data_IF_175972823928
#
_entry.id   IF_175972823928
#
_cell.length_a   1.000
_cell.length_b   1.000
_cell.length_c   1.000
_cell.angle_alpha   90.00
_cell.angle_beta   90.00
_cell.angle_gamma   90.00
#
_symmetry.space_group_name_H-M   'P 1'
#
loop_
_entity.id
_entity.type
_entity.pdbx_description
1 polymer ?
#
# COMPACT_ATOMS: atom_id res chain seq x y z
N UNK A 1 -6.84 -21.45 4.03
CA UNK A 1 -5.64 -20.57 4.95
C UNK A 1 -4.60 -19.69 3.79
N UNK A 2 -4.16 -20.07 3.33
CA UNK A 2 -3.23 -19.58 2.15
C UNK A 2 -3.50 -17.90 1.31
N UNK A 3 -4.90 -18.36 0.86
CA UNK A 3 -5.68 -16.78 0.57
C UNK A 3 -5.70 -15.94 1.48
N UNK A 4 -6.04 -15.94 2.38
CA UNK A 4 -6.68 -15.31 3.92
C UNK A 4 -4.97 -14.98 4.34
N UNK A 5 -4.57 -15.44 4.52
CA UNK A 5 -2.65 -14.95 5.35
C UNK A 5 -2.38 -14.22 4.18
N UNK A 6 -2.10 -14.44 2.46
CA UNK A 6 -1.74 -13.37 1.43
C UNK A 6 -2.83 -11.92 1.70
N UNK A 7 -3.89 -12.06 1.91
CA UNK A 7 -4.78 -10.83 1.85
C UNK A 7 -4.84 -10.11 3.22
N UNK A 8 -4.17 -10.75 4.17
CA UNK A 8 -3.75 -10.17 5.40
C UNK A 8 -2.31 -9.61 5.22
N UNK A 9 -1.43 -10.25 4.80
CA UNK A 9 -0.16 -9.46 4.46
C UNK A 9 -0.01 -8.25 3.75
N UNK A 10 -1.07 -8.20 2.77
CA UNK A 10 -1.39 -6.72 1.82
C UNK A 10 -2.12 -5.60 2.21
N UNK A 11 -3.12 -6.29 3.31
CA UNK A 11 -3.30 -5.30 4.06
C UNK A 11 -2.88 -4.57 5.14
N UNK A 12 -1.98 -5.39 5.68
CA UNK A 12 -0.22 -4.73 6.52
C UNK A 12 0.73 -4.04 5.98
N UNK A 13 1.04 -4.41 4.62
CA UNK A 13 1.61 -3.80 3.68
C UNK A 13 1.33 -2.27 3.52
N UNK A 14 -0.20 -2.49 2.98
CA UNK A 14 -0.74 -1.04 2.52
C UNK A 14 -1.09 0.20 3.97
N UNK A 15 -1.29 -0.68 4.99
CA UNK A 15 -1.53 0.01 6.56
C UNK A 15 -0.51 0.61 6.93
N UNK A 16 0.82 -0.09 6.75
CA UNK A 16 1.88 0.40 7.12
C UNK A 16 2.89 1.38 5.91
N UNK A 17 2.64 1.39 4.99
CA UNK A 17 2.92 2.52 3.64
C UNK A 17 1.82 3.62 3.49
N UNK A 18 0.90 3.52 3.54
CA UNK A 18 -0.49 4.91 3.60
C UNK A 18 -0.69 5.20 5.01
N UNK A 19 -0.93 4.73 5.68
CA UNK A 19 -1.61 5.16 7.29
C UNK A 19 -0.19 5.58 8.03
N UNK A 20 0.47 4.78 8.15
CA UNK A 20 1.98 4.98 8.86
C UNK A 20 3.28 5.80 8.31
N UNK A 21 2.93 5.95 6.84
CA UNK A 21 4.16 6.51 5.76
C UNK A 21 5.41 5.83 5.54
N UNK A 22 5.58 4.52 6.19
CA UNK A 22 6.57 4.18 5.83
C UNK A 22 7.06 3.91 4.47
N UNK A 23 8.42 4.04 4.62
CA UNK A 23 9.28 3.30 3.45
C UNK A 23 8.95 2.12 3.03
N UNK A 24 9.05 1.94 1.49
CA UNK A 24 8.94 0.73 1.07
C UNK A 24 9.95 -0.11 1.39
N UNK A 25 11.63 0.11 1.90
CA UNK A 25 12.50 -0.28 2.43
C UNK A 25 12.65 -0.70 3.81
N UNK A 26 11.87 0.30 4.39
CA UNK A 26 11.80 -0.03 5.91
C UNK A 26 10.24 -1.13 5.86
N UNK A 27 9.50 -0.96 5.17
CA UNK A 27 8.30 -2.20 5.24
C UNK A 27 9.01 -3.78 4.85
N UNK A 28 9.97 -3.50 3.71
CA UNK A 28 10.74 -5.02 3.90
C UNK A 28 11.37 -5.27 4.63
N UNK A 29 12.29 -4.74 5.52
CA UNK A 29 13.14 -4.99 6.08
C UNK A 29 12.10 -5.27 7.66
N UNK A 30 11.50 -4.79 7.71
CA UNK A 30 10.42 -5.01 9.03
C UNK A 30 9.68 -6.55 8.98
N UNK A 31 9.20 -6.51 7.35
CA UNK A 31 8.42 -8.27 6.88
C UNK A 31 9.62 -9.17 6.46
N UNK A 32 10.40 -8.83 6.60
CA UNK A 32 11.78 -9.60 6.32
C UNK A 32 11.39 -10.52 5.05
N UNK A 33 11.20 -9.13 3.97
CA UNK A 33 10.71 -9.25 2.68
C UNK A 33 11.87 -8.46 1.30
N UNK A 34 11.67 -8.66 0.31
CA UNK A 34 12.35 -8.08 -0.73
C UNK A 34 11.30 -6.51 -1.27
N UNK A 35 12.30 -5.62 -1.01
CA UNK A 35 11.82 -4.26 -1.27
C UNK A 35 10.56 -4.63 -2.90
N UNK A 36 11.22 -5.58 -3.45
CA UNK A 36 10.29 -5.28 -5.03
C UNK A 36 9.15 -5.89 -4.42
N UNK A 37 9.06 -6.96 -3.85
CA UNK A 37 7.91 -7.60 -3.64
C UNK A 37 6.74 -6.39 -3.01
N UNK A 38 7.19 -5.71 -1.87
CA UNK A 38 6.77 -4.54 -1.22
C UNK A 38 6.10 -3.44 -2.30
N UNK A 39 6.67 -3.14 -2.62
CA UNK A 39 6.27 -2.47 -4.47
C UNK A 39 5.24 -2.98 -5.39
N UNK A 40 4.96 -4.19 -5.25
CA UNK A 40 4.13 -5.08 -6.13
C UNK A 40 3.10 -4.93 -5.45
N UNK A 41 3.11 -5.07 -4.00
CA UNK A 41 1.85 -5.51 -3.12
C UNK A 41 0.92 -4.31 -3.24
N UNK A 42 2.25 -2.73 -2.92
CA UNK A 42 1.60 -1.59 -2.82
C UNK A 42 0.41 -1.58 -4.08
N UNK A 43 0.88 -1.84 -5.75
CA UNK A 43 0.37 -1.51 -7.16
C UNK A 43 -1.08 -2.74 -6.84
N UNK A 44 -0.93 -3.74 -6.17
CA UNK A 44 -1.54 -4.75 -6.10
C UNK A 44 -2.83 -4.44 -5.21
N UNK A 45 -2.59 -4.24 -4.18
CA UNK A 45 -3.67 -3.26 -2.93
C UNK A 45 -4.55 -2.32 -4.22
N UNK A 46 -3.91 -1.66 -4.67
CA UNK A 46 -4.53 -0.26 -5.46
C UNK A 46 -5.46 -1.32 -6.80
N UNK A 47 -5.24 -1.74 -7.57
CA UNK A 47 -5.98 -3.04 -8.72
C UNK A 47 -6.46 -3.50 -8.09
N UNK A 48 -6.76 -4.23 -7.05
CA UNK A 48 -8.08 -5.00 -6.07
C UNK A 48 -8.50 -4.36 -5.43
N UNK A 49 -8.54 -3.20 -4.87
CA UNK A 49 -9.73 -2.34 -4.62
C UNK A 49 -9.61 -1.95 -2.82
N UNK A 50 -8.17 -2.63 -2.49
CA UNK A 50 -7.93 -2.55 -1.05
C UNK A 50 -7.25 -1.46 -0.52
N UNK A 51 -6.84 -0.42 -1.49
CA UNK A 51 -6.63 0.76 -1.01
C UNK A 51 -7.73 2.10 -2.37
N UNK A 52 -7.93 2.63 -1.52
CA UNK A 52 -8.60 3.52 -2.33
C UNK A 52 -7.94 5.29 -2.85
N UNK A 53 -7.45 5.81 -3.70
CA UNK A 53 -7.12 6.33 -3.50
C UNK A 53 -7.82 7.94 -3.98
N UNK A 54 -7.82 9.17 -3.52
CA UNK A 54 -8.99 10.50 -3.90
C UNK A 54 -8.11 11.38 -3.98
N UNK A 55 -7.81 12.28 -4.78
CA UNK A 55 -7.32 13.47 -4.70
C UNK A 55 -8.50 14.61 -4.91
N UNK A 56 -8.72 15.36 -3.76
CA UNK A 56 -10.06 16.68 -4.26
C UNK A 56 -8.80 17.53 -4.41
N UNK A 57 -9.48 18.36 -5.38
CA UNK A 57 -9.31 18.83 -6.09
C UNK A 57 -9.89 20.72 -5.37
N UNK A 58 -8.93 21.58 -5.46
CA UNK A 58 -9.42 22.58 -4.97
C UNK A 58 -9.97 23.94 -5.78
N UNK A 59 -11.36 24.55 -5.56
CA UNK A 59 -11.48 25.10 -7.04
C UNK A 59 -10.91 26.41 -7.60
N UNK A 60 -9.60 26.90 -6.81
CA UNK A 60 -9.35 28.07 -7.03
C UNK A 60 -7.79 27.85 -8.29
N UNK A 61 -7.69 26.83 -8.44
CA UNK A 61 -6.33 26.23 -9.15
C UNK A 61 -6.44 26.44 -10.93
N UNK A 62 -7.92 26.54 -11.81
CA UNK A 62 -8.05 26.77 -12.76
C UNK A 62 -9.30 28.33 -13.60
N UNK A 63 -8.67 28.94 -13.04
CA UNK A 63 -9.50 30.60 -13.17
C UNK A 63 -8.65 31.22 -13.40
#
# INVERSE_FOLDING_TARGET
MAKQDEQRLLVKIATLYYLEGRKQSDIAQLLSLSQSFVSRAITRCQKEGVVKISVVQPLEYFS
#
